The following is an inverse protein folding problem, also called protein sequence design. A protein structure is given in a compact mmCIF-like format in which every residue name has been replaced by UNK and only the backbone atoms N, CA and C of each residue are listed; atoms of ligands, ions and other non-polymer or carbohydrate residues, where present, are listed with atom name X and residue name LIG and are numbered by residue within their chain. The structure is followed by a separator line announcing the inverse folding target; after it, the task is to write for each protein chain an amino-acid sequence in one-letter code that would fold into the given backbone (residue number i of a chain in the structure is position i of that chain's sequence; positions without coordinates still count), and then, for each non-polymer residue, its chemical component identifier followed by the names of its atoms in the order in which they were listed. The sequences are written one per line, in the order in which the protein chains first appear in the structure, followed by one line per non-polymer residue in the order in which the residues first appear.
data_IF_921442438617
#
_entry.id   IF_921442438617
#
_cell.length_a   1.000
_cell.length_b   1.000
_cell.length_c   1.000
_cell.angle_alpha   90.00
_cell.angle_beta   90.00
_cell.angle_gamma   90.00
#
_symmetry.space_group_name_H-M   'P 1'
#
loop_
_entity.id
_entity.type
_entity.pdbx_description
1 polymer ?
#
# COMPACT_ATOMS: atom_id res chain seq x y z
N UNK A 1 -19.95 17.35 15.92
CA UNK A 1 -18.65 17.79 16.49
C UNK A 1 -17.72 17.25 15.20
N UNK A 2 -16.56 17.65 15.06
CA UNK A 2 -15.96 17.53 13.70
C UNK A 2 -15.06 16.20 13.72
N UNK A 3 -15.09 15.33 12.55
CA UNK A 3 -14.65 14.09 12.76
C UNK A 3 -13.95 13.80 11.68
N UNK A 4 -12.98 12.62 11.43
CA UNK A 4 -12.21 12.26 9.94
C UNK A 4 -12.02 10.81 10.19
N UNK A 5 -11.94 9.84 8.94
CA UNK A 5 -11.13 8.57 9.10
C UNK A 5 -9.89 9.25 8.68
N UNK A 6 -9.41 7.41 9.53
CA UNK A 6 -7.56 7.31 8.89
C UNK A 6 -8.48 6.15 8.33
N UNK A 7 -7.47 6.09 6.81
CA UNK A 7 -7.77 4.86 6.20
C UNK A 7 -6.48 4.61 5.58
N UNK A 8 -6.16 2.93 5.29
CA UNK A 8 -4.97 2.63 4.20
C UNK A 8 -5.72 1.89 3.20
N UNK A 9 -5.89 2.79 1.81
CA UNK A 9 -6.91 1.80 1.03
C UNK A 9 -5.98 2.37 -0.50
N UNK A 10 -6.29 1.08 -1.26
CA UNK A 10 -5.31 1.05 -2.61
C UNK A 10 -5.87 0.69 -3.33
N UNK A 11 -5.83 1.75 -4.98
CA UNK A 11 -6.85 1.61 -5.61
C UNK A 11 -6.47 0.76 -6.44
N UNK A 12 -7.30 -0.41 -6.39
CA UNK A 12 -7.42 -1.21 -7.39
C UNK A 12 -7.19 -1.54 -8.72
N UNK A 13 -8.47 -0.78 -9.18
CA UNK A 13 -7.60 -0.02 -10.69
C UNK A 13 -6.72 0.67 -11.30
N UNK A 14 -5.79 1.21 -10.72
CA UNK A 14 -4.89 1.85 -10.35
C UNK A 14 -3.45 0.81 -10.23
N UNK A 15 -3.99 -0.42 -9.45
CA UNK A 15 -3.06 -1.32 -9.91
C UNK A 15 -3.01 -1.88 -10.63
N UNK A 16 -3.98 -2.46 -11.26
CA UNK A 16 -4.79 -3.37 -12.55
C UNK A 16 -4.28 -2.56 -13.86
N UNK A 17 -4.06 -1.77 -13.93
CA UNK A 17 -3.87 -0.70 -15.09
C UNK A 17 -2.00 -0.47 -14.33
N UNK A 18 -1.65 -0.37 -13.77
CA UNK A 18 -0.11 -0.63 -13.46
C UNK A 18 0.34 -1.75 -13.91
N UNK A 19 0.15 -2.89 -13.78
CA UNK A 19 0.23 -4.04 -14.00
C UNK A 19 0.66 -4.62 -15.39
N UNK A 20 -0.69 -3.64 -16.13
CA UNK A 20 -1.04 -3.92 -17.62
C UNK A 20 0.52 -3.24 -18.13
N UNK A 21 0.38 -2.36 -17.45
CA UNK A 21 1.70 -1.16 -18.14
C UNK A 21 2.78 -1.72 -17.81
N UNK A 22 3.16 -2.95 -16.94
CA UNK A 22 4.13 -3.00 -16.59
C UNK A 22 4.29 -4.59 -17.54
N UNK A 23 3.82 -5.30 -17.71
CA UNK A 23 3.64 -5.97 -18.72
C UNK A 23 3.81 -5.63 -20.08
N UNK A 24 3.95 -4.70 -20.82
CA UNK A 24 3.53 -4.07 -21.77
C UNK A 24 5.39 -3.54 -22.13
N UNK A 25 5.79 -2.92 -20.92
CA UNK A 25 7.23 -2.70 -20.60
C UNK A 25 7.86 -3.33 -20.85
N UNK A 26 7.97 -4.34 -20.11
CA UNK A 26 8.49 -6.02 -20.43
C UNK A 26 8.63 -6.75 -21.45
N UNK A 27 7.49 -7.18 -22.20
CA UNK A 27 6.95 -7.33 -23.56
C UNK A 27 8.08 -6.11 -24.62
N UNK A 28 8.40 -5.35 -24.12
CA UNK A 28 9.37 -4.70 -25.46
C UNK A 28 10.41 -4.36 -24.95
N UNK A 29 11.00 -4.97 -23.87
CA UNK A 29 12.63 -4.89 -23.33
C UNK A 29 13.52 -5.44 -24.01
N UNK A 30 14.55 -5.43 -24.33
CA UNK A 30 15.57 -6.33 -25.04
C UNK A 30 15.74 -7.58 -24.42
N UNK A 31 16.26 -7.07 -23.12
CA UNK A 31 16.82 -8.11 -22.45
C UNK A 31 15.75 -9.07 -21.74
N UNK A 32 14.80 -8.79 -22.05
CA UNK A 32 13.51 -9.49 -21.65
C UNK A 32 12.78 -10.36 -22.64
N UNK A 33 13.79 -10.35 -23.91
CA UNK A 33 13.43 -11.21 -24.96
C UNK A 33 13.63 -12.21 -25.22
N UNK A 34 12.29 -13.21 -25.36
CA UNK A 34 12.17 -14.39 -25.24
C UNK A 34 12.36 -15.31 -23.49
N UNK A 35 12.00 -14.61 -22.91
CA UNK A 35 12.57 -14.74 -21.59
C UNK A 35 10.34 -14.94 -21.11
N UNK A 36 10.34 -15.90 -20.28
CA UNK A 36 8.91 -15.91 -19.84
C UNK A 36 8.77 -15.56 -18.94
N UNK A 37 8.11 -13.72 -19.06
CA UNK A 37 8.08 -12.92 -17.67
C UNK A 37 6.79 -12.43 -17.93
N UNK A 38 6.35 -12.74 -16.67
CA UNK A 38 4.83 -11.27 -16.49
C UNK A 38 4.91 -11.21 -14.93
N UNK A 39 3.83 -10.26 -15.00
CA UNK A 39 2.97 -9.59 -14.01
C UNK A 39 1.68 -10.49 -13.83
N UNK A 40 1.02 -10.50 -12.63
CA UNK A 40 -0.28 -11.52 -12.91
C UNK A 40 -1.00 -10.61 -11.10
N UNK A 41 -2.43 -9.71 -11.48
CA UNK A 41 -3.21 -9.69 -10.52
C UNK A 41 -3.53 -11.03 -9.91
N UNK A 42 -3.54 -11.58 -8.70
CA UNK A 42 -4.31 -12.57 -7.90
C UNK A 42 -5.70 -12.76 -7.37
N UNK A 43 -6.36 -13.50 -7.43
CA UNK A 43 -8.13 -13.70 -6.87
C UNK A 43 -7.33 -12.84 -5.74
N UNK A 44 -6.81 -13.00 -4.47
CA UNK A 44 -6.64 -12.42 -3.47
C UNK A 44 -6.24 -10.85 -3.15
N UNK A 45 -6.23 -10.00 -4.58
CA UNK A 45 -5.56 -9.19 -5.15
C UNK A 45 -4.22 -8.37 -4.79
N UNK A 46 -3.12 -9.75 -4.64
CA UNK A 46 -1.94 -9.53 -4.68
C UNK A 46 -1.42 -9.57 -6.16
N UNK A 47 -0.05 -8.98 -6.44
CA UNK A 47 0.68 -8.89 -7.15
C UNK A 47 1.36 -9.98 -7.75
N UNK A 48 1.38 -11.19 -8.27
CA UNK A 48 2.79 -12.08 -8.57
C UNK A 48 3.33 -11.67 -9.61
N UNK A 49 5.29 -11.92 -9.57
CA UNK A 49 5.92 -10.95 -10.54
C UNK A 49 6.58 -12.38 -10.51
N UNK A 50 6.46 -12.93 -12.06
CA UNK A 50 7.43 -14.83 -12.44
C UNK A 50 7.87 -13.94 -13.46
N UNK A 51 9.53 -14.84 -13.74
CA UNK A 51 10.44 -14.68 -14.47
C UNK A 51 11.46 -16.28 -14.46
N UNK A 52 12.40 -16.16 -15.24
CA UNK A 52 13.11 -17.45 -15.07
C UNK A 52 14.02 -17.50 -14.15
N UNK A 53 14.69 -16.09 -13.69
CA UNK A 53 15.52 -16.64 -12.60
C UNK A 53 15.49 -15.16 -11.63
N UNK A 54 15.80 -15.69 -10.53
CA UNK A 54 15.82 -14.60 -9.72
C UNK A 54 16.12 -12.79 -10.11
N UNK A 55 17.08 -12.40 -10.64
CA UNK A 55 17.47 -10.94 -10.79
C UNK A 55 16.29 -10.58 -11.89
N UNK A 56 15.60 -11.02 -12.33
CA UNK A 56 14.44 -11.15 -13.81
C UNK A 56 14.02 -10.26 -12.49
N UNK A 57 13.11 -11.09 -11.60
CA UNK A 57 12.22 -10.91 -10.69
C UNK A 57 11.97 -9.51 -9.91
N UNK A 58 13.48 -9.12 -9.66
CA UNK A 58 14.15 -8.31 -9.23
C UNK A 58 14.28 -6.69 -9.71
N UNK A 59 14.04 -7.00 -11.23
CA UNK A 59 14.30 -5.90 -12.03
C UNK A 59 12.59 -5.37 -12.29
N UNK A 60 12.06 -6.63 -12.78
CA UNK A 60 10.48 -6.63 -12.94
C UNK A 60 9.92 -5.62 -11.51
N UNK A 61 10.41 -6.41 -10.68
CA UNK A 61 10.02 -5.23 -9.48
C UNK A 61 9.99 -4.03 -9.19
N UNK A 62 10.93 -3.56 -10.26
CA UNK A 62 11.24 -1.96 -10.25
C UNK A 62 10.06 -1.35 -10.84
N UNK A 63 10.75 -2.03 -12.44
CA UNK A 63 9.58 -1.85 -12.94
C UNK A 63 7.97 -1.70 -12.73
N UNK A 64 7.74 -2.61 -11.65
CA UNK A 64 6.25 -2.46 -11.11
C UNK A 64 6.03 -1.19 -10.38
N UNK A 65 7.11 -0.85 -9.25
CA UNK A 65 6.85 -0.09 -8.07
C UNK A 65 7.22 1.07 -8.91
N UNK A 66 7.97 1.30 -9.61
CA UNK A 66 7.92 2.67 -10.69
C UNK A 66 6.50 3.20 -11.44
N UNK A 67 5.65 2.17 -11.79
CA UNK A 67 4.50 2.04 -12.50
C UNK A 67 3.37 2.31 -11.59
N UNK A 68 3.58 1.86 -10.52
CA UNK A 68 2.48 2.47 -9.33
C UNK A 68 2.85 3.52 -9.00
N UNK A 69 3.69 3.99 -8.72
CA UNK A 69 3.99 5.46 -8.31
C UNK A 69 3.32 6.55 -9.00
N UNK A 70 3.85 6.11 -10.70
CA UNK A 70 3.22 6.72 -11.66
C UNK A 70 1.52 6.82 -11.81
N UNK A 71 1.23 6.35 -11.25
CA UNK A 71 -0.29 6.45 -10.91
C UNK A 71 -1.29 6.47 -9.24
N UNK A 72 -0.08 7.01 -8.69
CA UNK A 72 -0.65 7.64 -6.97
C UNK A 72 -0.30 6.50 -6.63
N UNK A 73 -0.71 4.93 -6.53
CA UNK A 73 -0.29 4.51 -5.69
C UNK A 73 1.34 4.45 -4.76
N UNK A 74 0.80 4.26 -3.77
CA UNK A 74 2.17 4.45 -2.43
C UNK A 74 2.82 2.82 -2.68
N UNK A 75 3.77 2.90 -2.91
CA UNK A 75 4.66 2.01 -3.04
C UNK A 75 4.93 1.45 -1.35
N UNK A 76 4.92 2.11 -0.17
CA UNK A 76 4.49 1.68 1.17
C UNK A 76 3.31 0.68 1.45
N UNK A 77 2.64 0.63 0.31
CA UNK A 77 1.53 -0.51 0.72
C UNK A 77 1.83 -2.00 0.11
N UNK A 78 2.81 -1.99 -0.26
CA UNK A 78 3.63 -3.38 -1.28
C UNK A 78 4.64 -4.27 0.10
N UNK A 79 3.96 -5.31 0.30
CA UNK A 79 4.86 -6.32 0.83
C UNK A 79 5.53 -7.61 -0.21
N UNK A 80 6.48 -7.68 -0.06
CA UNK A 80 7.43 -8.63 -0.81
C UNK A 80 7.31 -9.02 -0.08
N UNK A 81 7.41 -10.79 -0.88
CA UNK A 81 8.00 -12.29 -0.49
C UNK A 81 9.05 -12.37 -0.47
N UNK A 82 9.46 -13.77 -0.13
CA UNK A 82 10.73 -14.63 -0.57
C UNK A 82 10.15 -14.75 -2.74
N UNK A 83 11.53 -14.67 -3.00
CA UNK A 83 11.44 -15.21 -4.40
C UNK A 83 11.26 -16.89 -4.44
N UNK A 84 10.42 -17.39 -4.58
CA UNK A 84 10.22 -19.08 -4.69
C UNK A 84 9.83 -19.86 -6.38
N UNK A 85 10.78 -20.57 -6.18
CA UNK A 85 10.49 -21.51 -7.39
C UNK A 85 9.24 -22.04 -8.01
N UNK A 86 8.84 -22.46 -9.21
CA UNK A 86 7.41 -22.92 -9.48
C UNK A 86 7.97 -23.15 -10.84
N UNK A 87 7.40 -24.29 -10.48
CA UNK A 87 8.24 -25.44 -11.63
C UNK A 87 9.43 -24.80 -12.24
N UNK A 88 9.37 -24.18 -14.05
CA UNK A 88 10.52 -24.01 -14.17
C UNK A 88 10.92 -22.46 -14.51
N UNK A 89 10.14 -21.75 -13.59
CA UNK A 89 10.08 -20.41 -13.11
C UNK A 89 10.45 -20.14 -11.52
N UNK A 90 10.80 -18.70 -10.97
CA UNK A 90 10.74 -18.01 -10.34
C UNK A 90 10.18 -17.20 -9.90
N UNK A 91 9.00 -16.88 -8.84
CA UNK A 91 8.28 -16.27 -9.06
C UNK A 91 8.02 -15.10 -6.99
N UNK A 92 7.74 -14.07 -7.29
CA UNK A 92 7.94 -13.34 -5.92
C UNK A 92 6.16 -13.04 -5.96
N UNK A 93 5.70 -12.94 -4.96
CA UNK A 93 4.62 -12.30 -4.06
C UNK A 93 4.77 -11.34 -3.95
N UNK A 94 4.04 -9.96 -4.54
CA UNK A 94 3.66 -8.93 -3.70
C UNK A 94 2.70 -8.40 -2.78
N UNK A 95 2.40 -8.89 -1.83
CA UNK A 95 1.26 -8.55 -1.07
C UNK A 95 0.49 -6.74 -0.89
N UNK A 96 -0.97 -6.97 -0.93
CA UNK A 96 -0.96 -4.84 -1.27
C UNK A 96 -1.70 -4.69 -0.32
N UNK A 97 -1.17 -4.79 0.74
CA UNK A 97 -1.83 -4.28 2.03
C UNK A 97 -2.70 -3.24 2.35
N UNK A 98 -4.28 -4.04 2.57
CA UNK A 98 -5.07 -2.83 2.37
C UNK A 98 -5.94 -2.41 4.17
N UNK A 99 -6.63 -1.72 4.69
CA UNK A 99 -6.31 -1.43 5.51
C UNK A 99 -5.86 -1.27 6.93
N UNK A 100 -6.52 -0.87 8.12
CA UNK A 100 -5.58 -0.35 8.97
C UNK A 100 -5.19 -1.91 10.27
N UNK A 101 -4.65 -2.70 10.08
CA UNK A 101 -5.04 -3.92 11.09
C UNK A 101 -5.48 -3.59 12.20
N UNK A 102 -5.59 -4.88 13.31
CA UNK A 102 -6.03 -4.05 14.69
C UNK A 102 -4.20 -3.87 15.72
N UNK A 103 -3.64 -4.51 15.31
CA UNK A 103 -2.15 -4.15 15.93
C UNK A 103 -1.62 -1.99 15.58
N UNK A 104 -1.76 -2.34 14.64
CA UNK A 104 -1.19 -1.07 13.82
C UNK A 104 -2.56 0.09 14.51
N UNK A 105 -3.57 -0.02 14.34
CA UNK A 105 -4.95 0.39 15.28
C UNK A 105 -4.34 0.68 16.24
N UNK A 106 -4.25 -0.08 17.35
CA UNK A 106 -3.76 0.20 18.36
C UNK A 106 -2.39 0.77 18.71
N UNK A 107 -1.57 1.07 17.45
CA UNK A 107 -0.36 2.00 17.38
C UNK A 107 -1.03 3.15 17.81
N UNK A 108 -1.24 3.28 16.47
CA UNK A 108 -1.94 5.09 16.14
C UNK A 108 -2.92 5.35 16.87
N UNK A 109 -3.88 4.79 17.87
CA UNK A 109 -4.07 5.04 19.48
C UNK A 109 -3.64 5.32 20.40
N UNK A 110 -2.65 4.64 20.34
CA UNK A 110 -1.90 5.20 21.62
C UNK A 110 -0.84 6.02 21.38
N UNK A 111 -0.24 6.09 19.82
CA UNK A 111 0.70 7.81 19.61
C UNK A 111 -0.49 8.74 19.55
N UNK A 112 -1.54 9.30 19.45
CA UNK A 112 -2.57 9.65 19.55
C UNK A 112 -2.69 10.28 20.77
N UNK A 113 -2.74 9.21 21.56
CA UNK A 113 -3.28 9.50 23.43
C UNK A 113 -1.84 10.25 23.75
N UNK A 114 -0.51 9.67 23.44
CA UNK A 114 0.65 10.45 24.28
C UNK A 114 1.14 11.99 23.15
N UNK A 115 0.28 12.63 22.42
CA UNK A 115 0.73 13.59 22.25
C UNK A 115 -0.49 14.51 23.42
N UNK A 116 -1.49 14.12 24.28
CA UNK A 116 -2.44 14.59 25.08
C UNK A 116 -3.33 15.60 24.35
N UNK A 117 -3.81 15.85 22.81
CA UNK A 117 -4.35 16.69 22.22
C UNK A 117 -5.82 16.04 22.25
N UNK A 118 -6.67 16.40 22.48
CA UNK A 118 -7.94 17.19 22.93
C UNK A 118 -8.89 16.45 22.17
N UNK A 119 -9.18 15.47 21.24
CA UNK A 119 -9.65 14.02 20.44
C UNK A 119 -9.92 12.77 21.36
N UNK A 120 -10.70 12.37 20.27
CA UNK A 120 -11.05 10.73 20.58
C UNK A 120 -11.27 9.89 19.40
N UNK A 121 -10.00 8.88 19.64
CA UNK A 121 -9.94 7.91 18.40
C UNK A 121 -10.78 6.70 18.94
N UNK A 122 -11.70 5.58 17.75
CA UNK A 122 -12.11 4.46 17.83
C UNK A 122 -12.38 4.01 16.62
N UNK A 123 -11.31 2.62 16.86
CA UNK A 123 -11.20 1.63 15.83
C UNK A 123 -12.35 1.38 15.45
N UNK A 124 -13.09 1.51 13.52
CA UNK A 124 -14.19 0.87 13.21
C UNK A 124 -13.82 -0.02 12.40
N UNK A 125 -13.48 -1.44 12.14
CA UNK A 125 -13.02 -2.10 11.52
C UNK A 125 -11.67 -2.06 11.58
N UNK A 126 -11.25 -1.96 10.21
CA UNK A 126 -9.80 -1.77 9.19
C UNK A 126 -9.57 0.13 8.77
N UNK A 127 -10.42 0.92 9.75
CA UNK A 127 -10.03 2.43 9.80
C UNK A 127 -10.35 2.43 11.00
N UNK A 128 -9.87 3.78 11.52
CA UNK A 128 -9.71 4.34 13.10
C UNK A 128 -10.63 5.88 12.78
N UNK A 129 -11.94 6.20 13.54
CA UNK A 129 -12.41 7.20 13.22
C UNK A 129 -11.93 8.21 14.54
N UNK A 130 -11.59 9.53 14.07
CA UNK A 130 -11.16 10.90 14.66
C UNK A 130 -11.86 11.50 14.99
N UNK A 131 -12.24 11.94 16.68
CA UNK A 131 -13.69 12.80 16.65
C UNK A 131 -12.99 13.92 17.90
N UNK A 132 -13.33 15.31 17.66
CA UNK A 132 -12.78 15.95 18.55
C UNK A 132 -13.45 17.52 18.43
N UNK A 133 -13.40 17.94 19.30
CA UNK A 133 -14.47 19.61 19.73
C UNK A 133 -14.06 20.68 18.37
N UNK A 134 -12.32 21.02 18.11
CA UNK A 134 -11.79 21.85 17.41
C UNK A 134 -11.28 21.19 16.26
N UNK A 135 -11.40 21.76 15.12
CA UNK A 135 -10.78 21.74 14.00
C UNK A 135 -9.12 21.62 13.89
N UNK A 136 -8.75 22.23 14.39
CA UNK A 136 -7.30 22.63 14.61
C UNK A 136 -6.72 21.44 15.57
N UNK A 137 -7.35 20.79 16.03
CA UNK A 137 -6.57 19.51 16.91
C UNK A 137 -6.57 18.34 16.30
N UNK A 138 -8.04 18.34 15.22
CA UNK A 138 -7.65 16.86 13.97
C UNK A 138 -7.26 17.41 13.06
N UNK A 139 -6.44 18.83 13.17
CA UNK A 139 -5.46 18.93 11.80
C UNK A 139 -4.10 18.50 12.72
N UNK A 140 -3.54 18.73 13.87
CA UNK A 140 -2.54 18.48 14.17
C UNK A 140 -2.16 16.84 14.62
N UNK A 141 -3.67 16.41 14.57
CA UNK A 141 -3.02 14.76 14.71
C UNK A 141 -2.97 14.08 13.11
N UNK A 142 -3.50 14.65 12.16
CA UNK A 142 -2.95 14.75 10.69
C UNK A 142 -1.49 14.53 10.19
N UNK A 143 -1.11 16.08 11.02
CA UNK A 143 0.11 16.19 10.67
C UNK A 143 1.22 15.57 11.82
N UNK A 144 0.68 15.15 12.97
CA UNK A 144 1.68 14.18 13.62
C UNK A 144 1.83 12.48 12.76
N UNK A 145 0.65 12.26 12.98
CA UNK A 145 0.44 10.97 12.04
C UNK A 145 1.43 11.21 10.05
N UNK A 146 1.36 12.23 9.49
CA UNK A 146 2.21 11.57 8.06
C UNK A 146 3.39 12.06 8.45
N UNK A 147 4.07 12.79 10.00
CA UNK A 147 5.12 12.72 10.03
C UNK A 147 5.69 11.48 11.11
N UNK A 148 4.79 10.59 11.08
CA UNK A 148 4.68 9.27 11.60
C UNK A 148 5.53 8.24 11.00
N UNK A 149 6.94 7.79 10.85
CA UNK A 149 7.10 6.62 10.09
C UNK A 149 6.48 5.61 10.45
N UNK A 150 5.70 4.94 9.90
CA UNK A 150 4.60 3.93 9.66
C UNK A 150 4.74 3.06 8.48
N UNK A 151 4.41 1.58 8.32
CA UNK A 151 4.96 0.80 7.48
C UNK A 151 4.08 0.84 6.82
N UNK A 152 2.69 1.51 6.57
CA UNK A 152 1.64 1.39 5.50
C UNK A 152 1.59 2.80 5.39
N UNK A 153 1.07 3.40 4.41
CA UNK A 153 0.91 4.45 3.57
C UNK A 153 -0.93 4.51 4.35
N UNK A 154 -1.06 6.24 5.10
CA UNK A 154 -2.16 6.46 5.95
C UNK A 154 -3.07 7.66 4.81
N UNK A 155 -4.30 7.62 4.70
CA UNK A 155 -4.65 8.35 3.90
C UNK A 155 -6.30 9.15 4.90
N UNK A 156 -6.37 10.40 4.92
CA UNK A 156 -7.50 10.69 6.07
C UNK A 156 -8.45 11.51 4.88
N UNK A 157 -9.47 10.82 5.40
CA UNK A 157 -10.98 10.98 4.66
C UNK A 157 -12.11 11.34 5.47
N UNK A 158 -13.70 11.30 4.71
CA UNK A 158 -15.07 11.42 5.22
C UNK A 158 -14.86 12.09 6.55
N UNK A 159 -14.20 13.41 6.15
CA UNK A 159 -14.60 14.81 7.08
C UNK A 159 -15.99 15.27 7.38
N UNK A 160 -16.22 15.47 8.73
CA UNK A 160 -17.83 15.65 8.92
C UNK A 160 -17.85 17.05 10.57
N UNK A 161 -18.57 17.37 9.94
CA UNK A 161 -19.34 18.25 11.34
C UNK A 161 -19.73 18.20 12.60
#
# INVERSE_FOLDING_TARGET
MPSFDIVSEVDMHEVNNAVDQSNREVGTRFDFKGVDANFQVTDASDVLVSAEVDFQVKQMLDILKGKLTKRGVDIKALQESDIEASGQKVAMLVKIQQGIESELARKIVKMVKQTKIKVQTAIQGEKLRVTGKKRDDLQEVIALLKESNLDIPLQFNNFRD
#
